data_IF_937068172860
#
_entry.id   IF_937068172860
#
_cell.length_a   1.000
_cell.length_b   1.000
_cell.length_c   1.000
_cell.angle_alpha   90.00
_cell.angle_beta   90.00
_cell.angle_gamma   90.00
#
_symmetry.space_group_name_H-M   'P 1'
#
loop_
_entity.id
_entity.type
_entity.pdbx_description
1 polymer ?
#
# COMPACT_ATOMS: atom_id res chain seq x y z
N UNK A 1 9.71 -16.61 -21.01
CA UNK A 1 10.76 -16.75 -21.58
C UNK A 1 11.89 -15.67 -21.49
N UNK A 2 13.42 -15.85 -21.08
CA UNK A 2 14.50 -14.97 -20.49
C UNK A 2 14.68 -14.34 -21.41
N UNK A 3 14.78 -13.38 -21.67
CA UNK A 3 15.53 -12.68 -22.51
C UNK A 3 17.32 -12.43 -22.46
N UNK A 4 17.98 -12.30 -23.52
CA UNK A 4 19.14 -12.25 -23.64
C UNK A 4 19.73 -11.02 -22.20
N UNK A 5 21.06 -11.01 -21.96
CA UNK A 5 21.71 -9.87 -21.44
C UNK A 5 21.82 -8.94 -21.89
N UNK A 6 22.25 -9.13 -23.00
CA UNK A 6 22.41 -7.36 -23.94
C UNK A 6 21.27 -6.22 -24.36
N UNK A 7 19.80 -7.80 -24.39
CA UNK A 7 18.93 -7.15 -25.28
C UNK A 7 18.34 -6.41 -23.80
N UNK A 8 18.39 -7.40 -22.31
CA UNK A 8 17.48 -6.49 -21.18
C UNK A 8 17.95 -5.27 -21.16
N UNK A 9 19.82 -5.19 -21.41
CA UNK A 9 20.24 -3.59 -20.42
C UNK A 9 20.08 -2.51 -21.85
N UNK A 10 19.88 -2.60 -23.39
CA UNK A 10 19.16 -2.00 -24.22
C UNK A 10 18.03 -1.50 -24.10
N UNK A 11 17.15 -2.29 -23.71
CA UNK A 11 15.18 -2.13 -22.91
C UNK A 11 15.66 -1.22 -21.79
N UNK A 12 16.32 -1.66 -20.83
CA UNK A 12 15.93 -0.72 -19.76
C UNK A 12 16.85 0.84 -20.25
N UNK A 13 17.96 1.08 -21.04
CA UNK A 13 17.86 2.37 -20.71
C UNK A 13 16.96 3.35 -21.41
N UNK A 14 16.28 2.28 -22.91
CA UNK A 14 15.51 3.33 -23.55
C UNK A 14 14.21 4.12 -22.63
N UNK A 15 14.00 2.92 -21.37
CA UNK A 15 12.98 3.17 -20.44
C UNK A 15 13.36 3.91 -19.44
N UNK A 16 14.65 4.34 -19.00
CA UNK A 16 15.21 5.31 -18.71
C UNK A 16 15.13 6.55 -19.39
N UNK A 17 15.39 6.55 -21.02
CA UNK A 17 15.61 7.86 -21.47
C UNK A 17 13.89 8.71 -22.03
N UNK A 18 12.90 7.86 -22.01
CA UNK A 18 11.63 7.88 -22.50
C UNK A 18 10.82 8.49 -20.90
N UNK A 19 11.63 8.42 -19.85
CA UNK A 19 10.93 8.09 -18.45
C UNK A 19 9.97 6.91 -18.13
N UNK A 20 10.06 5.98 -18.81
CA UNK A 20 8.33 4.77 -18.65
C UNK A 20 8.86 4.05 -17.41
N UNK A 21 7.37 4.83 -16.86
CA UNK A 21 6.92 3.69 -15.93
C UNK A 21 6.20 2.94 -15.99
N UNK A 22 6.49 1.73 -15.63
CA UNK A 22 6.25 0.14 -15.70
C UNK A 22 4.70 0.20 -15.08
N UNK A 23 3.88 0.13 -16.05
CA UNK A 23 2.02 -0.64 -14.76
C UNK A 23 2.59 -1.63 -14.37
N UNK A 24 2.13 -1.89 -13.06
CA UNK A 24 2.10 -2.94 -12.20
C UNK A 24 1.45 -3.50 -12.34
N UNK A 25 -0.16 -3.21 -12.64
CA UNK A 25 -1.31 -4.03 -12.70
C UNK A 25 -1.05 -5.32 -13.20
N UNK A 26 -0.55 -5.44 -14.42
CA UNK A 26 -0.18 -6.51 -15.09
C UNK A 26 0.30 -8.22 -14.17
N UNK A 27 1.49 -7.30 -13.42
CA UNK A 27 1.85 -8.00 -12.23
C UNK A 27 0.87 -8.37 -11.25
N UNK A 28 0.16 -7.61 -10.44
CA UNK A 28 -0.62 -7.79 -9.78
C UNK A 28 -1.81 -9.17 -9.95
N UNK A 29 -2.43 -8.61 -11.45
CA UNK A 29 -3.28 -9.54 -12.11
C UNK A 29 -2.95 -10.95 -12.10
N UNK A 30 -1.49 -11.32 -12.46
CA UNK A 30 -0.75 -12.64 -12.30
C UNK A 30 -0.67 -13.89 -11.17
N UNK A 31 -0.27 -12.76 -9.99
CA UNK A 31 0.20 -13.30 -8.92
C UNK A 31 -0.82 -13.01 -7.56
N UNK A 32 -2.03 -12.56 -7.90
CA UNK A 32 -3.19 -12.62 -7.41
C UNK A 32 -2.70 -11.27 -5.82
N UNK A 33 -1.91 -10.59 -6.07
CA UNK A 33 -1.12 -9.88 -4.83
C UNK A 33 -1.12 -8.51 -5.67
N UNK A 34 -1.13 -7.65 -4.59
CA UNK A 34 -1.08 -6.01 -5.14
C UNK A 34 0.37 -5.55 -4.62
N UNK A 35 0.87 -6.02 -3.70
CA UNK A 35 2.06 -5.80 -2.52
C UNK A 35 1.55 -4.31 -2.37
N UNK A 36 0.22 -3.91 -1.57
CA UNK A 36 -0.30 -2.90 -1.42
C UNK A 36 -0.57 -3.10 -0.08
N UNK A 37 -0.37 -2.18 1.87
CA UNK A 37 -1.48 -2.17 2.59
C UNK A 37 -1.84 -1.30 3.06
N UNK A 38 -3.29 -1.25 3.40
CA UNK A 38 -3.44 -0.21 3.92
C UNK A 38 -3.47 0.89 5.53
N UNK A 39 -3.01 1.22 6.21
CA UNK A 39 -2.87 1.48 7.54
C UNK A 39 -3.94 2.64 7.68
N UNK A 40 -4.74 2.38 8.68
CA UNK A 40 -5.49 3.30 9.31
C UNK A 40 -5.34 4.02 10.32
N UNK A 41 -5.12 5.06 10.69
CA UNK A 41 -4.46 5.76 12.07
C UNK A 41 -5.42 6.84 12.19
N UNK A 42 -5.77 7.08 13.85
CA UNK A 42 -6.96 8.10 14.39
C UNK A 42 -6.62 9.43 13.47
N UNK A 43 -5.11 10.16 13.57
CA UNK A 43 -4.96 11.49 13.27
C UNK A 43 -3.39 11.37 12.80
N UNK A 44 -3.23 12.37 11.91
CA UNK A 44 -1.86 12.62 11.23
C UNK A 44 -1.20 13.98 12.16
N UNK A 45 -1.98 14.59 12.95
CA UNK A 45 -1.22 15.62 13.89
C UNK A 45 -1.15 14.97 15.18
N UNK A 46 -1.31 13.91 15.78
CA UNK A 46 -0.91 13.06 16.67
C UNK A 46 1.15 12.73 15.94
N UNK A 47 1.29 13.28 17.30
CA UNK A 47 3.12 12.44 16.54
C UNK A 47 3.25 11.11 17.35
N UNK A 48 2.91 10.43 17.70
CA UNK A 48 3.03 9.19 18.38
C UNK A 48 2.79 7.98 17.37
N UNK A 49 1.56 8.50 16.45
CA UNK A 49 1.79 7.62 14.76
C UNK A 49 3.22 7.98 14.05
N UNK A 50 3.88 8.92 13.98
CA UNK A 50 4.41 9.23 13.03
C UNK A 50 5.80 8.19 13.44
N UNK A 51 6.31 7.31 14.79
CA UNK A 51 7.06 6.56 15.09
C UNK A 51 6.56 5.45 14.18
N UNK A 52 5.20 4.94 14.43
CA UNK A 52 4.92 3.51 13.94
C UNK A 52 4.80 3.43 12.99
N UNK A 53 4.06 4.71 11.98
CA UNK A 53 4.32 4.64 10.75
C UNK A 53 5.95 4.64 10.04
N UNK A 54 6.44 5.14 10.74
CA UNK A 54 8.12 4.94 10.39
C UNK A 54 8.56 3.21 10.26
N UNK A 55 8.12 2.96 11.39
CA UNK A 55 8.76 1.56 11.75
C UNK A 55 7.30 0.21 10.94
N UNK A 56 6.68 0.63 10.72
CA UNK A 56 5.72 -0.24 9.51
C UNK A 56 6.31 -0.24 8.50
N UNK A 57 6.65 1.37 7.76
CA UNK A 57 7.15 1.84 6.65
C UNK A 57 8.92 0.56 6.42
N UNK A 58 9.80 0.87 7.35
CA UNK A 58 10.83 0.19 7.84
C UNK A 58 10.60 -1.42 7.01
N UNK A 59 9.63 -2.14 7.53
CA UNK A 59 9.75 -3.60 7.40
C UNK A 59 9.38 -3.69 6.24
N UNK A 60 7.68 -2.63 5.57
CA UNK A 60 7.42 -3.10 4.64
C UNK A 60 7.95 -2.41 3.01
N UNK A 61 8.95 -1.64 3.31
CA UNK A 61 9.78 -1.21 1.95
C UNK A 61 10.77 -2.54 1.42
N UNK A 62 11.63 -3.23 2.42
CA UNK A 62 11.84 -4.22 2.09
C UNK A 62 11.33 -5.29 2.04
N UNK A 63 9.81 -5.50 2.03
CA UNK A 63 9.05 -6.18 1.46
C UNK A 63 8.77 -5.93 -0.06
N UNK A 64 9.39 -5.25 -0.68
CA UNK A 64 8.54 -4.00 -1.76
C UNK A 64 7.04 -4.26 -1.32
N UNK A 65 6.68 -3.41 -0.71
CA UNK A 65 5.37 -3.37 0.01
C UNK A 65 5.36 -2.03 -0.47
N UNK A 66 4.10 -1.13 -0.87
CA UNK A 66 3.60 0.35 -0.67
C UNK A 66 2.77 0.01 0.27
N UNK A 67 2.20 1.29 1.10
CA UNK A 67 1.62 1.96 2.14
C UNK A 67 0.74 2.97 1.62
N UNK A 68 -0.57 2.45 1.80
CA UNK A 68 -1.78 3.92 1.72
C UNK A 68 -2.23 3.96 3.24
N UNK A 69 -1.74 5.14 3.36
CA UNK A 69 -2.19 5.70 5.28
C UNK A 69 -3.59 6.89 4.48
N UNK A 70 -4.60 6.32 5.55
CA UNK A 70 -5.33 7.20 5.59
C UNK A 70 -5.82 7.53 7.37
N UNK A 71 -6.94 8.56 7.83
CA UNK A 71 -6.69 9.34 9.26
C UNK A 71 -8.48 9.01 9.07
N UNK A 72 -8.72 8.83 10.04
CA UNK A 72 -10.24 8.65 10.72
C UNK A 72 -10.54 10.06 11.72
N UNK A 73 -10.14 10.48 12.04
CA UNK A 73 -10.44 11.75 13.17
C UNK A 73 -10.99 11.26 14.79
N UNK A 74 -10.72 10.04 14.73
CA UNK A 74 -11.45 9.49 16.30
C UNK A 74 -12.98 9.13 15.73
N UNK A 75 -13.45 9.39 14.45
CA UNK A 75 -14.61 9.15 14.46
C UNK A 75 -15.00 7.86 14.04
N UNK A 76 -15.82 6.37 14.33
CA UNK A 76 -16.05 5.27 13.54
C UNK A 76 -16.63 5.21 12.41
N UNK A 77 -17.65 5.92 12.54
CA UNK A 77 -18.29 6.10 10.74
C UNK A 77 -16.95 6.46 9.84
N UNK A 78 -16.30 7.21 10.05
CA UNK A 78 -15.06 7.60 8.99
C UNK A 78 -14.28 6.93 8.85
N UNK A 79 -14.32 6.06 10.28
CA UNK A 79 -13.18 4.84 9.77
C UNK A 79 -13.63 3.40 9.17
N UNK A 80 -15.17 3.22 9.76
CA UNK A 80 -15.65 2.26 8.11
C UNK A 80 -15.68 2.67 6.98
N UNK A 81 -16.01 4.14 6.62
CA UNK A 81 -15.97 4.53 5.27
C UNK A 81 -14.75 4.55 4.56
N UNK A 82 -13.17 4.82 5.69
CA UNK A 82 -12.26 5.05 5.17
C UNK A 82 -11.50 3.26 5.11
N UNK A 83 -11.67 2.57 5.57
CA UNK A 83 -12.14 0.69 5.50
C UNK A 83 -12.11 0.37 4.23
N UNK A 84 -12.88 1.02 3.54
CA UNK A 84 -14.60 0.49 2.64
C UNK A 84 -13.10 1.09 1.36
N UNK A 85 -13.19 2.37 1.56
CA UNK A 85 -11.81 3.13 0.62
C UNK A 85 -11.33 2.25 0.40
N UNK A 86 -10.25 1.83 1.42
CA UNK A 86 -9.14 1.26 1.53
C UNK A 86 -8.89 -0.13 0.38
N UNK A 87 -10.02 -0.91 0.83
CA UNK A 87 -10.22 -2.07 0.60
C UNK A 87 -10.60 -2.19 -0.92
N UNK A 88 -11.04 -1.12 -1.34
CA UNK A 88 -11.46 -0.85 -2.82
C UNK A 88 -10.15 -0.69 -4.04
N UNK A 89 -9.31 -0.47 -2.92
CA UNK A 89 -7.88 -0.40 -4.04
C UNK A 89 -7.07 -1.81 -3.94
N UNK A 90 -7.78 -2.69 -3.72
CA UNK A 90 -7.22 -3.88 -3.98
C UNK A 90 -6.03 -4.11 -2.91
N UNK A 91 -5.75 -4.06 -2.19
CA UNK A 91 -4.88 -4.15 -1.09
C UNK A 91 -4.91 -5.23 -0.68
N UNK A 92 -3.30 -5.63 -0.13
CA UNK A 92 -3.30 -7.09 0.35
C UNK A 92 -3.81 -7.27 1.99
N UNK A 93 -3.77 -6.40 2.73
CA UNK A 93 -4.09 -6.25 3.86
C UNK A 93 -4.26 -4.80 4.53
N UNK A 94 -4.98 -4.70 5.75
CA UNK A 94 -4.73 -3.54 6.63
C UNK A 94 -4.30 -3.77 8.23
N UNK A 95 -3.95 -2.73 8.12
CA UNK A 95 -3.12 -2.32 9.98
C UNK A 95 -4.58 -0.93 10.47
N UNK A 96 -4.86 -1.35 11.53
CA UNK A 96 -6.02 -0.96 12.49
C UNK A 96 -5.15 -0.49 13.60
N UNK A 97 -5.09 0.77 14.30
CA UNK A 97 -4.63 1.53 15.21
C UNK A 97 -5.30 1.43 16.31
N UNK A 98 -6.53 1.02 16.20
CA UNK A 98 -7.53 0.73 17.69
C UNK A 98 -8.16 -0.43 17.56
N UNK A 99 -8.81 -0.59 18.94
CA UNK A 99 -9.44 -2.42 19.50
C UNK A 99 -10.99 -2.13 18.83
N UNK A 100 -11.82 -0.99 19.24
CA UNK A 100 -12.60 -0.84 18.86
C UNK A 100 -13.45 -0.50 17.63
N UNK A 101 -13.92 -1.12 16.62
CA UNK A 101 -14.57 -0.97 15.46
C UNK A 101 -16.08 -1.40 15.70
N UNK A 102 -16.49 -0.80 14.35
CA UNK A 102 -17.95 -1.10 14.09
C UNK A 102 -18.33 -2.64 13.75
N UNK A 103 -19.24 -3.02 13.57
CA UNK A 103 -19.16 -4.67 12.93
C UNK A 103 -19.35 -4.64 11.90
N UNK A 104 -19.18 -3.62 10.95
CA UNK A 104 -19.23 -3.51 9.77
C UNK A 104 -17.62 -3.59 9.38
N UNK A 105 -17.20 -2.98 9.92
CA UNK A 105 -15.41 -2.97 9.68
C UNK A 105 -15.24 -4.36 10.26
N UNK A 106 -15.37 -4.87 11.07
CA UNK A 106 -14.88 -6.24 11.35
C UNK A 106 -15.14 -7.87 10.62
N UNK A 107 -16.32 -7.39 9.66
CA UNK A 107 -17.00 -8.22 8.70
C UNK A 107 -15.93 -8.28 7.01
#
# INVERSE_FOLDING_TARGET
KKVAKETGERIAKIMEEINYIPNRAPGMLLNAQSYTLGILIPSFQNQLFADILAGIESVTSEHNYQTLIANYNYDRDSEEESVINLLSYNIDGIILSEKYHTIRTVK
#
